data_IF_691503259710
#
_entry.id   IF_691503259710
#
_cell.length_a   1.000
_cell.length_b   1.000
_cell.length_c   1.000
_cell.angle_alpha   90.00
_cell.angle_beta   90.00
_cell.angle_gamma   90.00
#
_symmetry.space_group_name_H-M   'P 1'
#
loop_
_entity.id
_entity.type
_entity.pdbx_description
1 polymer ?
#
# COMPACT_ATOMS: atom_id res chain seq x y z
N UNK A 1 -19.34 -11.00 -17.29
CA UNK A 1 -18.94 -9.89 -16.20
C UNK A 1 -17.33 -9.83 -15.84
N UNK A 2 -16.79 -8.46 -16.67
CA UNK A 2 -15.40 -8.67 -16.60
C UNK A 2 -14.86 -8.27 -15.45
N UNK A 3 -14.25 -8.74 -14.56
CA UNK A 3 -13.92 -9.05 -12.92
C UNK A 3 -12.57 -7.93 -12.74
N UNK A 4 -13.10 -7.19 -12.00
CA UNK A 4 -12.26 -6.03 -11.72
C UNK A 4 -10.79 -6.03 -11.10
N UNK A 5 -9.71 -5.50 -11.10
CA UNK A 5 -8.36 -6.04 -10.72
C UNK A 5 -8.87 -5.87 -9.37
N UNK A 6 -7.70 -6.51 -8.65
CA UNK A 6 -7.41 -6.37 -7.57
C UNK A 6 -6.04 -6.60 -6.99
N UNK A 7 -5.50 -5.68 -5.76
CA UNK A 7 -4.21 -6.28 -5.23
C UNK A 7 -4.45 -6.07 -3.45
N UNK A 8 -4.51 -7.63 -3.17
CA UNK A 8 -4.49 -8.31 -1.74
C UNK A 8 -3.79 -8.93 -1.36
N UNK A 9 -3.38 -8.55 0.23
CA UNK A 9 -2.42 -9.42 1.24
C UNK A 9 -3.04 -9.66 1.82
N UNK A 10 -3.37 -10.91 2.31
CA UNK A 10 -4.07 -12.10 3.30
C UNK A 10 -3.60 -12.62 3.52
N UNK A 11 -3.69 -13.11 4.95
CA UNK A 11 -3.76 -14.58 5.42
C UNK A 11 -3.77 -15.45 5.00
N UNK A 12 -3.65 -16.97 4.79
CA UNK A 12 -4.28 -17.55 4.09
C UNK A 12 -5.51 -18.15 5.16
N UNK A 13 -6.08 -17.66 6.31
CA UNK A 13 -7.01 -17.95 6.75
C UNK A 13 -7.18 -16.68 7.87
N UNK A 14 -8.25 -15.82 7.67
CA UNK A 14 -8.97 -15.01 8.64
C UNK A 14 -9.56 -15.38 9.20
N UNK A 15 -9.73 -14.98 10.89
CA UNK A 15 -11.21 -15.35 11.89
C UNK A 15 -11.91 -14.20 12.05
N UNK A 16 -11.15 -12.75 12.11
CA UNK A 16 -11.64 -11.57 12.10
C UNK A 16 -10.68 -10.63 11.55
N UNK A 17 -11.78 -9.64 11.00
CA UNK A 17 -10.82 -8.44 10.69
C UNK A 17 -11.53 -7.17 11.20
N UNK A 18 -10.49 -5.69 11.54
CA UNK A 18 -11.55 -4.89 11.08
C UNK A 18 -10.86 -3.67 10.37
N UNK A 19 -11.77 -2.52 10.30
CA UNK A 19 -10.34 -1.38 9.30
C UNK A 19 -11.20 -0.13 9.94
N UNK A 20 -9.53 0.77 9.77
CA UNK A 20 -10.10 1.80 10.24
C UNK A 20 -9.24 2.57 9.50
N UNK A 21 -9.42 4.26 9.56
CA UNK A 21 -8.21 4.87 8.96
C UNK A 21 -7.27 5.49 10.79
N UNK A 22 -6.22 5.70 10.24
CA UNK A 22 -5.10 6.18 11.35
C UNK A 22 -5.86 7.81 11.68
N UNK A 23 -5.64 8.35 12.53
CA UNK A 23 -5.80 9.44 12.93
C UNK A 23 -5.43 10.37 12.58
N UNK A 24 -6.00 11.83 11.87
CA UNK A 24 -5.92 12.65 11.14
C UNK A 24 -5.20 12.67 9.67
N UNK A 25 -5.55 11.13 9.52
CA UNK A 25 -5.11 10.78 8.05
C UNK A 25 -5.91 10.29 6.88
N UNK A 26 -5.34 10.12 5.75
CA UNK A 26 -6.26 8.91 4.94
C UNK A 26 -5.17 7.62 4.96
N UNK A 27 -4.30 7.57 5.53
CA UNK A 27 -3.72 5.90 5.85
C UNK A 27 -4.47 4.90 6.32
N UNK A 28 -4.89 4.21 5.45
CA UNK A 28 -6.03 3.09 5.97
C UNK A 28 -5.40 2.05 6.47
N UNK A 29 -5.86 1.12 7.77
CA UNK A 29 -5.44 -0.03 8.31
C UNK A 29 -6.28 -0.54 8.64
N UNK A 30 -5.60 -2.01 8.07
CA UNK A 30 -6.74 -3.10 8.44
C UNK A 30 -6.24 -4.18 9.36
N UNK A 31 -6.89 -4.47 10.28
CA UNK A 31 -6.10 -5.58 11.18
C UNK A 31 -6.71 -6.57 10.92
N UNK A 32 -5.64 -8.01 10.80
CA UNK A 32 -6.57 -9.45 10.56
C UNK A 32 -5.87 -10.32 11.69
N UNK A 33 -7.13 -10.65 12.40
CA UNK A 33 -6.60 -11.63 13.10
C UNK A 33 -6.95 -13.37 12.36
N UNK A 34 -5.42 -13.83 11.88
CA UNK A 34 -5.72 -15.40 12.15
C UNK A 34 -5.10 -16.29 13.08
N UNK A 35 -5.53 -17.58 13.14
CA UNK A 35 -5.11 -18.59 14.31
C UNK A 35 -4.05 -18.58 14.66
N UNK A 36 -2.53 -18.02 13.96
CA UNK A 36 -1.64 -17.83 14.53
C UNK A 36 -0.94 -16.78 14.57
N UNK A 37 -1.77 -15.48 14.57
CA UNK A 37 -1.10 -14.60 14.78
C UNK A 37 -2.30 -13.08 14.03
N UNK A 38 -1.63 -11.97 14.84
CA UNK A 38 -2.30 -10.72 14.38
C UNK A 38 -1.60 -10.19 13.03
N UNK A 39 -2.18 -9.83 11.99
CA UNK A 39 -1.65 -9.06 10.76
C UNK A 39 -1.91 -7.53 11.09
N UNK A 40 -1.55 -6.22 10.70
CA UNK A 40 -2.26 -4.99 10.89
C UNK A 40 -1.27 -4.63 9.34
N UNK A 41 -1.81 -4.53 8.09
CA UNK A 41 -1.86 -4.18 6.96
C UNK A 41 -1.64 -2.40 6.80
N UNK A 42 -1.50 -1.61 6.61
CA UNK A 42 -1.51 -0.35 5.93
C UNK A 42 -1.42 -0.17 4.76
N UNK A 43 -2.45 0.66 4.27
CA UNK A 43 -2.06 1.12 2.52
C UNK A 43 -2.31 2.46 2.62
N UNK A 44 -1.52 3.33 1.38
CA UNK A 44 -1.98 4.92 1.39
C UNK A 44 -1.29 5.10 0.02
N UNK A 45 -1.27 6.10 -0.59
CA UNK A 45 -0.40 6.68 -1.58
C UNK A 45 0.23 7.78 -1.05
N UNK A 46 1.45 7.46 -1.30
CA UNK A 46 2.79 8.77 -0.36
C UNK A 46 2.64 9.88 -1.20
N UNK A 47 2.52 10.86 -0.43
CA UNK A 47 2.40 12.24 -1.03
C UNK A 47 3.89 12.79 -0.73
N UNK A 48 4.22 14.02 -1.56
CA UNK A 48 5.58 14.34 -1.76
C UNK A 48 5.93 15.27 -0.63
N UNK A 49 6.74 15.48 0.00
CA UNK A 49 7.11 15.90 1.11
C UNK A 49 6.97 17.52 0.95
N UNK A 50 6.28 18.13 1.92
CA UNK A 50 5.74 19.62 2.54
C UNK A 50 4.59 19.76 1.14
N UNK A 51 3.94 19.12 0.46
CA UNK A 51 2.93 18.88 -0.53
C UNK A 51 1.74 19.92 0.56
N UNK A 52 1.11 20.99 -0.15
CA UNK A 52 -0.20 21.50 -0.05
C UNK A 52 -0.90 21.15 -0.75
N UNK A 53 -2.16 20.22 0.25
CA UNK A 53 -3.60 19.95 -0.77
C UNK A 53 -4.40 20.69 -0.31
N UNK A 54 -4.73 22.15 -0.56
CA UNK A 54 -5.04 23.13 -0.67
C UNK A 54 -5.08 23.67 -2.31
N UNK A 55 -3.46 23.25 -2.69
CA UNK A 55 -3.48 24.08 -3.73
C UNK A 55 -3.73 22.99 -5.25
N UNK A 56 -3.62 23.39 -6.26
CA UNK A 56 -4.19 23.01 -7.35
C UNK A 56 -2.59 22.20 -7.73
N UNK A 57 -2.33 21.39 -7.32
CA UNK A 57 -0.75 20.95 -7.85
C UNK A 57 -0.62 19.50 -7.28
N UNK A 58 -0.25 18.48 -8.12
CA UNK A 58 -0.38 17.04 -7.75
C UNK A 58 0.86 16.88 -6.71
N UNK A 59 0.15 16.85 -5.11
CA UNK A 59 0.45 16.03 -4.32
C UNK A 59 0.77 14.82 -4.12
N UNK A 60 0.75 13.78 -5.32
CA UNK A 60 0.86 12.53 -5.17
C UNK A 60 2.02 12.17 -5.64
N UNK A 61 2.67 11.07 -5.14
CA UNK A 61 3.82 10.39 -6.23
C UNK A 61 3.37 9.65 -7.21
N UNK A 62 2.40 9.39 -7.41
CA UNK A 62 1.64 8.05 -8.15
C UNK A 62 2.32 6.91 -8.26
N UNK A 63 1.95 6.40 -6.86
CA UNK A 63 2.71 5.19 -6.03
C UNK A 63 1.45 5.21 -4.65
N UNK A 64 1.41 3.27 -4.69
CA UNK A 64 0.33 2.59 -3.42
C UNK A 64 1.35 2.16 -2.58
N UNK A 65 1.93 2.57 -1.08
CA UNK A 65 2.79 1.85 -0.14
C UNK A 65 1.34 0.50 0.40
N UNK A 66 1.94 -0.47 0.40
CA UNK A 66 1.30 -1.70 1.46
C UNK A 66 2.36 -1.80 2.20
N UNK A 67 2.58 -1.88 3.65
CA UNK A 67 3.36 -2.50 4.99
C UNK A 67 2.08 -3.47 5.47
N UNK A 68 2.43 -4.70 5.51
CA UNK A 68 2.12 -5.97 6.44
C UNK A 68 3.12 -6.08 7.63
N UNK A 69 2.68 -5.83 8.30
CA UNK A 69 3.41 -5.96 9.76
C UNK A 69 2.98 -7.19 10.62
N UNK A 70 3.25 -8.01 11.32
CA UNK A 70 2.69 -8.94 11.83
C UNK A 70 3.13 -8.39 13.39
N UNK A 71 1.78 -8.07 14.11
CA UNK A 71 2.11 -7.66 15.27
C UNK A 71 2.32 -8.87 16.72
N UNK A 72 1.33 -9.94 16.56
CA UNK A 72 1.74 -11.20 17.26
C UNK A 72 2.00 -12.44 16.33
N UNK A 73 2.66 -13.16 17.38
CA UNK A 73 2.51 -14.86 16.83
C UNK A 73 3.56 -14.39 15.17
N UNK A 74 3.11 -16.09 14.41
CA UNK A 74 3.33 -15.93 13.11
C UNK A 74 2.03 -15.92 12.30
N UNK A 75 2.94 -15.23 10.93
CA UNK A 75 1.58 -15.50 10.00
C UNK A 75 1.96 -15.82 8.47
N UNK A 76 1.28 -16.60 8.20
CA UNK A 76 1.68 -17.37 6.76
C UNK A 76 0.44 -16.40 5.91
N UNK A 77 1.07 -15.45 4.93
CA UNK A 77 0.14 -14.76 3.77
C UNK A 77 0.79 -14.39 2.15
N UNK A 78 -0.57 -14.42 1.47
CA UNK A 78 -0.82 -14.53 0.20
C UNK A 78 -0.69 -12.62 0.09
N UNK A 79 0.42 -12.52 -1.22
CA UNK A 79 0.81 -11.17 -1.73
C UNK A 79 -0.19 -11.64 -3.40
N UNK A 80 -1.25 -11.29 -3.59
CA UNK A 80 -1.71 -11.28 -5.02
C UNK A 80 -2.13 -9.99 -5.71
N UNK A 81 -1.59 -10.24 -6.59
CA UNK A 81 -1.48 -8.71 -7.39
C UNK A 81 -2.40 -9.10 -9.25
N UNK A 82 -3.37 -8.81 -9.37
CA UNK A 82 -3.80 -8.92 -10.63
C UNK A 82 -4.66 -8.08 -11.24
N UNK A 83 -4.24 -6.98 -12.08
CA UNK A 83 -4.72 -5.87 -12.34
C UNK A 83 -5.40 -6.11 -13.72
N UNK A 84 -6.91 -5.11 -14.21
CA UNK A 84 -7.68 -5.50 -14.69
C UNK A 84 -7.23 -6.14 -16.01
N UNK A 85 -8.08 -6.95 -17.14
CA UNK A 85 -7.54 -7.87 -18.19
C UNK A 85 -6.13 -8.85 -18.11
N UNK A 86 -5.47 -8.64 -17.20
CA UNK A 86 -4.46 -9.69 -16.61
C UNK A 86 -3.15 -8.89 -17.34
N UNK A 87 -2.54 -9.77 -16.20
CA UNK A 87 -1.03 -8.61 -16.84
C UNK A 87 0.23 -10.38 -16.96
N UNK A 88 1.50 -10.06 -17.27
CA UNK A 88 2.63 -10.51 -17.31
C UNK A 88 3.81 -9.74 -16.17
N UNK A 89 4.35 -10.54 -15.48
CA UNK A 89 5.53 -10.23 -14.87
C UNK A 89 6.57 -10.63 -14.97
N UNK A 90 7.63 -9.40 -15.04
CA UNK A 90 8.53 -9.73 -15.22
C UNK A 90 9.72 -9.81 -14.15
N UNK A 91 10.90 -10.48 -13.76
CA UNK A 91 11.49 -10.38 -12.34
C UNK A 91 12.16 -8.78 -12.88
N UNK A 92 12.45 -8.26 -11.81
CA UNK A 92 13.57 -7.37 -11.59
C UNK A 92 14.56 -6.90 -10.26
N UNK A 93 15.27 -6.46 -10.58
CA UNK A 93 15.97 -6.12 -8.87
C UNK A 93 15.24 -5.29 -8.07
N UNK A 94 14.83 -5.99 -7.25
CA UNK A 94 13.80 -5.63 -5.88
C UNK A 94 12.43 -5.80 -6.06
N UNK A 95 12.38 -6.51 -6.62
CA UNK A 95 10.26 -6.78 -7.71
C UNK A 95 10.59 -6.85 -8.66
N UNK A 96 8.88 -6.63 -9.38
CA UNK A 96 9.16 -7.13 -10.57
C UNK A 96 8.18 -6.02 -11.75
N UNK A 97 8.44 -5.73 -12.62
CA UNK A 97 7.67 -5.40 -13.63
C UNK A 97 6.65 -6.11 -13.73
N UNK A 98 5.31 -5.40 -14.56
CA UNK A 98 4.08 -5.84 -14.51
C UNK A 98 3.81 -5.18 -15.99
N UNK A 99 3.31 -5.66 -16.48
CA UNK A 99 2.60 -5.42 -18.11
C UNK A 99 1.11 -5.75 -18.32
N UNK A 100 0.57 -4.79 -17.97
CA UNK A 100 -1.12 -4.92 -18.35
C UNK A 100 -1.28 -5.61 -19.57
N UNK A 101 -2.06 -6.23 -19.67
CA UNK A 101 -2.55 -6.83 -21.42
C UNK A 101 -3.54 -5.83 -21.95
N UNK A 102 -4.63 -5.24 -20.39
CA UNK A 102 -5.77 -4.37 -21.41
C UNK A 102 -5.10 -3.18 -21.07
N UNK A 103 -3.66 -2.67 -21.21
CA UNK A 103 -3.25 -1.34 -21.10
C UNK A 103 -1.77 -1.51 -21.23
N UNK A 104 -1.34 -1.66 -22.44
CA UNK A 104 -0.39 -1.92 -22.68
C UNK A 104 0.87 -0.68 -22.38
N UNK A 105 0.44 0.60 -22.37
CA UNK A 105 1.21 1.49 -22.38
C UNK A 105 1.74 1.70 -20.46
N UNK A 106 0.91 1.30 -19.83
CA UNK A 106 0.84 1.46 -18.55
C UNK A 106 2.06 0.62 -18.21
N UNK A 107 3.10 1.33 -17.43
CA UNK A 107 4.50 0.36 -17.11
C UNK A 107 4.26 0.38 -15.32
N UNK A 108 3.84 -0.91 -14.62
CA UNK A 108 3.72 -0.89 -13.07
C UNK A 108 4.95 -1.36 -12.46
N UNK A 109 5.09 -1.16 -11.72
CA UNK A 109 6.33 -1.79 -10.73
C UNK A 109 5.96 -1.90 -9.62
N UNK A 110 6.17 -3.01 -8.88
CA UNK A 110 5.71 -3.69 -7.50
C UNK A 110 7.61 -4.21 -6.91
N UNK A 111 7.74 -3.32 -6.20
CA UNK A 111 8.77 -3.30 -5.01
C UNK A 111 8.63 -3.90 -4.08
N UNK A 112 9.49 -5.02 -3.53
CA UNK A 112 9.35 -5.78 -2.44
C UNK A 112 10.66 -5.87 -1.79
N UNK A 113 10.51 -5.80 0.08
CA UNK A 113 11.33 -5.98 0.82
C UNK A 113 11.56 -7.28 0.55
N UNK A 114 10.83 -8.12 0.30
CA UNK A 114 11.37 -9.59 0.11
C UNK A 114 11.11 -10.20 -1.20
N UNK A 115 11.58 -11.12 -1.83
CA UNK A 115 11.61 -11.55 -3.15
C UNK A 115 10.59 -12.15 -3.53
N UNK A 116 10.01 -11.84 -4.47
CA UNK A 116 8.49 -11.80 -5.29
C UNK A 116 8.75 -12.62 -6.70
N UNK A 117 8.63 -13.82 -6.26
CA UNK A 117 8.17 -15.08 -7.04
C UNK A 117 7.49 -14.78 -8.47
N UNK A 118 6.36 -13.91 -8.53
CA UNK A 118 5.65 -13.51 -9.31
C UNK A 118 4.12 -12.47 -9.03
N UNK A 119 3.12 -12.70 -9.89
CA UNK A 119 1.80 -12.25 -9.37
C UNK A 119 1.19 -12.42 -8.06
N UNK A 120 1.76 -13.54 -7.99
CA UNK A 120 1.25 -14.08 -6.65
C UNK A 120 2.23 -15.15 -5.60
N UNK A 121 2.39 -14.69 -4.66
CA UNK A 121 3.75 -15.10 -3.92
C UNK A 121 2.93 -15.36 -2.46
N UNK A 122 3.33 -16.51 -1.72
CA UNK A 122 3.04 -16.85 -0.19
C UNK A 122 4.63 -16.61 0.68
N UNK A 123 4.17 -15.68 1.74
CA UNK A 123 5.15 -15.51 2.70
C UNK A 123 4.95 -15.49 4.23
N UNK A 124 5.54 -16.08 5.05
CA UNK A 124 6.00 -16.58 6.57
C UNK A 124 6.23 -14.88 7.03
N UNK A 125 5.95 -14.39 7.32
CA UNK A 125 5.83 -12.99 8.68
C UNK A 125 6.21 -13.35 9.95
N UNK A 126 7.58 -13.10 10.68
CA UNK A 126 7.17 -13.22 12.43
C UNK A 126 6.68 -11.93 13.01
N UNK A 127 6.22 -12.01 14.40
CA UNK A 127 6.15 -11.22 15.29
C UNK A 127 7.06 -10.04 15.03
N UNK A 128 6.82 -8.72 15.02
CA UNK A 128 8.25 -7.61 14.89
C UNK A 128 8.73 -7.36 13.67
N UNK A 129 8.13 -8.34 11.92
CA UNK A 129 8.73 -8.47 10.97
C UNK A 129 7.76 -7.83 9.89
N UNK A 130 8.29 -6.97 9.26
CA UNK A 130 7.49 -6.50 8.26
C UNK A 130 8.13 -6.83 6.50
N UNK A 131 6.60 -6.98 6.14
CA UNK A 131 6.55 -6.53 4.71
C UNK A 131 6.51 -5.41 3.71
N UNK A 132 7.01 -5.03 3.11
CA UNK A 132 6.84 -3.69 2.41
C UNK A 132 6.62 -4.00 0.93
N UNK A 133 5.56 -3.17 0.13
CA UNK A 133 4.71 -3.57 -1.22
C UNK A 133 4.70 -1.84 -1.85
N UNK A 134 5.93 -1.76 -2.83
CA UNK A 134 5.67 -0.28 -3.09
C UNK A 134 4.99 -0.58 -4.36
N UNK A 135 3.97 -0.34 -4.84
CA UNK A 135 3.43 0.06 -6.43
C UNK A 135 3.56 1.30 -7.21
N UNK A 136 4.30 1.61 -7.85
CA UNK A 136 4.26 2.66 -8.62
C UNK A 136 3.96 2.51 -9.82
N UNK A 137 3.21 3.75 -11.13
CA UNK A 137 2.66 3.33 -12.25
C UNK A 137 3.60 5.00 -12.46
N UNK A 138 4.54 4.53 -13.96
CA UNK A 138 5.37 5.97 -13.98
C UNK A 138 5.23 5.72 -15.58
N UNK A 139 4.90 6.73 -16.51
CA UNK A 139 5.46 6.75 -17.94
C UNK A 139 7.24 7.18 -17.87
N UNK A 140 7.68 6.29 -18.56
CA UNK A 140 9.19 6.02 -18.70
C UNK A 140 10.03 5.14 -17.68
N UNK A 141 11.28 4.93 -18.18
CA UNK A 141 11.93 4.18 -17.03
C UNK A 141 12.23 4.01 -15.67
N UNK A 142 11.47 3.11 -15.26
CA UNK A 142 11.70 2.69 -13.65
C UNK A 142 13.07 2.91 -12.80
N UNK A 143 13.52 3.68 -12.28
CA UNK A 143 14.78 3.93 -10.71
C UNK A 143 14.29 2.79 -9.91
N UNK A 144 15.29 1.51 -9.86
CA UNK A 144 14.56 0.71 -8.61
C UNK A 144 14.94 1.64 -7.46
N UNK A 145 13.78 1.63 -6.82
CA UNK A 145 14.40 2.43 -5.33
C UNK A 145 14.49 1.50 -4.30
N UNK A 146 15.73 1.58 -3.31
CA UNK A 146 15.79 1.43 -2.52
C UNK A 146 14.42 2.35 -1.62
N UNK A 147 13.18 2.23 -1.77
CA UNK A 147 12.29 2.90 -1.00
C UNK A 147 12.77 2.88 0.80
N UNK A 148 12.70 3.87 1.40
CA UNK A 148 12.64 4.48 2.60
C UNK A 148 11.03 4.37 3.00
N UNK A 149 10.29 3.40 3.65
CA UNK A 149 8.79 3.52 4.13
C UNK A 149 8.75 4.66 5.26
N UNK A 150 9.60 4.51 6.18
CA UNK A 150 9.05 5.36 7.51
C UNK A 150 9.23 6.73 7.14
N UNK A 151 9.98 7.07 6.14
CA UNK A 151 10.53 8.48 5.31
C UNK A 151 9.02 8.67 4.77
N UNK A 152 8.35 7.81 3.69
CA UNK A 152 7.44 8.22 3.24
C UNK A 152 5.98 8.40 3.91
N UNK A 153 5.63 7.59 4.69
CA UNK A 153 5.06 7.51 5.97
C UNK A 153 5.08 8.98 6.67
N UNK A 154 6.21 9.09 7.43
CA UNK A 154 6.21 10.71 8.12
C UNK A 154 5.84 11.20 7.16
N UNK A 155 6.67 11.38 5.70
CA UNK A 155 6.12 12.67 5.21
C UNK A 155 4.55 12.79 4.83
N UNK A 156 3.86 11.84 4.31
CA UNK A 156 2.14 11.30 4.38
C UNK A 156 1.88 12.08 5.40
N UNK A 157 2.02 11.85 6.70
CA UNK A 157 1.29 12.29 7.63
C UNK A 157 1.40 13.56 7.91
N UNK A 158 2.25 14.02 7.98
CA UNK A 158 2.65 15.62 8.01
C UNK A 158 2.36 16.52 7.67
N UNK A 159 1.63 15.73 5.82
CA UNK A 159 1.03 16.61 5.03
C UNK A 159 -0.29 16.53 5.28
N UNK A 160 -0.45 15.30 5.20
CA UNK A 160 -2.16 14.83 5.97
C UNK A 160 -2.46 15.95 7.19
N UNK A 161 -1.85 16.11 8.32
CA UNK A 161 -2.29 16.58 9.40
C UNK A 161 -2.20 18.09 9.59
N UNK A 162 -0.88 18.23 8.53
CA UNK A 162 -0.87 20.13 8.51
C UNK A 162 -2.42 20.27 7.53
N UNK A 163 -2.76 19.81 6.42
CA UNK A 163 -3.88 20.14 6.04
C UNK A 163 -5.11 20.10 6.60
N UNK A 164 -5.29 19.45 7.68
CA UNK A 164 -6.90 19.14 8.49
C UNK A 164 -6.37 20.39 9.58
N UNK A 165 -5.15 20.61 10.05
CA UNK A 165 -5.30 21.62 10.33
C UNK A 165 -5.96 23.38 10.18
N UNK A 166 -6.18 23.30 8.96
CA UNK A 166 -6.56 24.40 7.88
C UNK A 166 -8.00 24.48 8.01
N UNK A 167 -8.87 23.41 8.49
CA UNK A 167 -9.83 22.79 8.71
C UNK A 167 -10.73 23.26 9.57
N UNK A 168 -11.88 24.60 9.89
CA UNK A 168 -12.40 24.55 10.96
C UNK A 168 -13.53 24.72 10.91
N UNK A 169 -14.19 23.30 11.44
CA UNK A 169 -15.47 22.52 11.65
C UNK A 169 -16.24 22.59 12.92
N UNK A 170 -16.85 23.26 13.18
CA UNK A 170 -17.86 23.35 14.42
C UNK A 170 -19.41 22.88 14.48
N UNK A 171 -19.38 21.84 13.85
CA UNK A 171 -21.20 20.91 13.69
C UNK A 171 -20.81 19.87 13.90
N UNK A 172 -22.18 19.10 14.43
CA UNK A 172 -22.59 18.23 14.91
C UNK A 172 -21.81 16.99 14.43
N UNK A 173 -21.04 16.44 13.29
CA UNK A 173 -20.75 15.47 12.39
C UNK A 173 -18.91 16.27 12.74
N UNK A 174 -18.43 16.67 13.69
CA UNK A 174 -17.07 16.84 13.93
C UNK A 174 -15.86 16.00 13.75
N UNK A 175 -16.26 14.73 14.42
CA UNK A 175 -15.80 13.18 14.55
C UNK A 175 -15.58 12.61 13.17
N UNK A 176 -16.59 12.95 11.96
CA UNK A 176 -16.08 12.95 10.73
C UNK A 176 -14.93 13.65 9.53
N UNK A 177 -14.79 14.60 10.08
CA UNK A 177 -13.83 15.89 9.54
C UNK A 177 -12.50 15.33 10.32
#
# INVERSE_FOLDING_TARGET
>A
VTRGGHFTITPDQVLESRQFYEPDTALLVTEMRAPTGLLRLTAFCPLVAGADLSEDVSATRRELLRTATVVEGSVDLTVHFEPRGGAEAEPRDGGIRIRCRAQPDLNLHLYSTVPLTGLHTSVTIKAGQSLHLLLCWRQGSAHSPRFDEAALRRDTVAVWRRWLQCLEYHGPQEALV
#
